data_IF_519649482162
#
_entry.id   IF_519649482162
#
_cell.length_a   1.000
_cell.length_b   1.000
_cell.length_c   1.000
_cell.angle_alpha   90.00
_cell.angle_beta   90.00
_cell.angle_gamma   90.00
#
_symmetry.space_group_name_H-M   'P 1'
#
loop_
_entity.id
_entity.type
_entity.pdbx_description
1 polymer ?
#
# COMPACT_ATOMS: atom_id res chain seq x y z
N UNK A 1 -3.78 -10.01 -3.83
CA UNK A 1 -2.84 -10.82 -4.71
C UNK A 1 -2.89 -10.29 -6.01
N UNK A 2 -3.77 -10.58 -7.03
CA UNK A 2 -3.71 -10.34 -8.51
C UNK A 2 -4.06 -8.74 -8.74
N UNK A 3 -4.96 -8.24 -7.63
CA UNK A 3 -5.01 -6.56 -7.73
C UNK A 3 -3.89 -5.94 -7.71
N UNK A 4 -2.98 -6.15 -6.32
CA UNK A 4 -2.01 -5.94 -5.62
C UNK A 4 -0.71 -5.16 -6.76
N UNK A 5 -0.63 -6.66 -7.75
CA UNK A 5 0.23 -6.11 -8.85
C UNK A 5 0.15 -5.30 -9.43
N UNK A 6 -1.32 -4.97 -9.83
CA UNK A 6 -1.59 -4.35 -10.91
C UNK A 6 -1.92 -2.75 -10.13
N UNK A 7 -2.12 -2.55 -9.05
CA UNK A 7 -1.50 -0.75 -8.46
C UNK A 7 -0.25 -0.66 -7.97
N UNK A 8 0.47 -1.98 -8.02
CA UNK A 8 1.85 -1.59 -7.61
C UNK A 8 2.57 -1.34 -9.04
N UNK A 9 2.19 -2.23 -10.30
CA UNK A 9 2.48 -1.37 -11.52
C UNK A 9 2.16 0.19 -11.63
N UNK A 10 0.74 -0.21 -11.68
CA UNK A 10 0.94 1.83 -11.99
C UNK A 10 1.43 2.21 -11.15
N UNK A 11 1.55 2.50 -9.79
CA UNK A 11 2.30 3.41 -9.19
C UNK A 11 3.49 3.47 -9.44
N UNK A 12 4.58 2.30 -9.54
CA UNK A 12 5.81 2.47 -10.53
C UNK A 12 6.04 3.45 -11.70
N UNK A 13 4.86 3.07 -12.96
CA UNK A 13 5.29 3.69 -14.03
C UNK A 13 4.87 5.73 -13.65
N UNK A 14 3.46 5.67 -12.93
CA UNK A 14 3.11 7.04 -12.11
C UNK A 14 4.84 7.70 -12.04
N UNK A 15 5.61 6.60 -10.82
CA UNK A 15 7.08 7.53 -10.43
C UNK A 15 7.85 6.86 -11.21
N UNK A 16 8.08 6.71 -12.15
CA UNK A 16 9.07 6.13 -13.06
C UNK A 16 9.52 7.02 -14.10
N UNK A 17 8.16 6.57 -15.13
CA UNK A 17 7.86 7.25 -16.15
C UNK A 17 7.33 8.39 -15.71
N UNK A 18 6.46 8.83 -15.55
CA UNK A 18 5.65 10.21 -15.38
C UNK A 18 6.58 10.83 -14.25
N UNK A 19 7.36 10.89 -13.51
CA UNK A 19 8.17 11.67 -13.10
C UNK A 19 7.49 12.12 -11.46
N UNK A 20 6.18 11.49 -10.71
CA UNK A 20 5.05 11.59 -9.96
C UNK A 20 6.32 11.49 -8.92
N UNK A 21 6.43 12.55 -7.96
CA UNK A 21 7.03 12.90 -6.45
C UNK A 21 6.77 12.00 -5.03
N UNK A 22 5.26 11.19 -5.44
CA UNK A 22 4.64 10.63 -4.49
C UNK A 22 3.65 9.82 -4.90
N UNK A 23 3.74 8.56 -4.24
CA UNK A 23 2.56 7.55 -4.55
C UNK A 23 2.39 7.07 -4.16
N UNK A 24 1.11 6.46 -3.43
CA UNK A 24 0.43 5.57 -2.31
C UNK A 24 -0.22 4.65 -3.49
N UNK A 25 -0.05 3.28 -2.88
CA UNK A 25 -0.17 1.96 -3.50
C UNK A 25 -1.30 1.25 -2.48
N UNK A 26 -2.60 0.92 -2.58
CA UNK A 26 -3.42 0.15 -1.79
C UNK A 26 -3.00 -1.55 -2.01
N UNK A 27 -2.58 -1.99 -0.61
CA UNK A 27 -1.90 -3.31 -0.64
C UNK A 27 -3.54 -4.06 0.07
N UNK A 28 -3.98 -5.58 -0.45
CA UNK A 28 -4.69 -6.18 0.43
C UNK A 28 -4.15 -7.22 1.61
N UNK A 29 -2.86 -8.00 1.08
CA UNK A 29 -1.91 -8.68 1.56
C UNK A 29 -0.95 -8.07 2.11
N UNK A 30 -1.22 -7.96 3.60
CA UNK A 30 0.15 -7.13 4.45
C UNK A 30 1.10 -7.81 4.25
N UNK A 31 1.25 -9.24 4.24
CA UNK A 31 2.34 -9.96 4.16
C UNK A 31 3.35 -9.83 2.88
N UNK A 32 2.80 -8.77 2.22
CA UNK A 32 3.96 -8.46 0.95
C UNK A 32 4.13 -7.22 1.15
N UNK A 33 4.12 -6.24 2.46
CA UNK A 33 4.42 -4.82 2.62
C UNK A 33 5.80 -4.68 2.50
N UNK A 34 6.91 -5.88 3.02
CA UNK A 34 8.06 -5.68 2.94
C UNK A 34 8.70 -5.50 0.81
N UNK A 35 7.88 -6.38 0.46
CA UNK A 35 7.97 -6.49 -0.98
C UNK A 35 7.63 -4.76 -1.94
N UNK A 36 6.49 -4.77 -1.52
CA UNK A 36 6.06 -3.52 -1.75
C UNK A 36 7.03 -2.43 -1.90
N UNK A 37 7.39 -2.07 -0.40
CA UNK A 37 8.34 -1.18 0.03
C UNK A 37 10.02 -1.53 -0.29
N UNK A 38 10.40 -2.70 -0.74
CA UNK A 38 11.42 -2.52 -1.96
C UNK A 38 11.43 -2.10 -2.82
N UNK A 39 9.74 -2.17 -3.49
CA UNK A 39 9.96 -1.41 -4.93
C UNK A 39 9.62 0.10 -5.13
N UNK A 40 10.42 0.18 -3.81
CA UNK A 40 10.13 1.97 -3.55
C UNK A 40 8.25 2.88 -3.43
N UNK A 41 7.61 1.74 -3.37
CA UNK A 41 6.10 1.77 -3.24
C UNK A 41 5.47 2.12 -1.47
N UNK A 42 5.07 3.15 -1.33
CA UNK A 42 3.95 3.06 -0.16
C UNK A 42 2.79 2.98 -0.11
N UNK A 43 2.60 1.34 0.43
CA UNK A 43 1.33 0.88 0.79
C UNK A 43 0.88 0.80 1.83
N UNK A 44 -0.63 1.07 1.56
CA UNK A 44 -1.82 1.23 2.35
C UNK A 44 -2.50 -0.20 2.48
N UNK A 45 -2.87 -1.13 3.79
CA UNK A 45 -3.52 -1.84 3.72
C UNK A 45 -4.69 -1.27 4.60
N UNK A 46 -6.29 -1.25 4.03
CA UNK A 46 -7.28 -0.76 4.59
C UNK A 46 -7.46 -1.58 5.74
N UNK A 47 -7.16 -3.21 5.37
CA UNK A 47 -7.48 -3.89 6.63
C UNK A 47 -7.03 -3.41 7.74
N UNK A 48 -6.00 -3.67 7.85
CA UNK A 48 -4.83 -2.93 8.91
C UNK A 48 -5.40 -1.55 9.54
N UNK A 49 -5.38 -0.23 8.87
CA UNK A 49 -5.99 0.67 9.02
C UNK A 49 -6.76 0.58 9.98
N UNK A 50 -7.83 -0.27 9.31
CA UNK A 50 -9.27 -0.72 10.13
C UNK A 50 -9.31 -1.28 11.31
N UNK A 51 -7.97 -2.63 11.36
CA UNK A 51 -8.09 -2.71 12.43
C UNK A 51 -7.38 -2.17 13.93
N UNK A 52 -6.56 -1.51 13.58
CA UNK A 52 -5.85 -0.45 14.74
C UNK A 52 -7.15 1.19 14.53
N UNK A 53 -8.08 1.36 13.66
CA UNK A 53 -8.74 2.17 14.27
C UNK A 53 -9.75 1.54 15.25
N UNK A 54 -10.30 0.29 15.16
CA UNK A 54 -10.87 -0.14 15.94
C UNK A 54 -10.30 -0.61 17.34
N UNK A 55 -9.02 -1.05 17.22
CA UNK A 55 -8.42 -1.37 18.58
C UNK A 55 -8.59 -0.08 19.46
N UNK A 56 -8.09 1.24 18.82
CA UNK A 56 -7.99 2.71 19.28
C UNK A 56 -9.35 3.15 19.74
N UNK A 57 -10.35 2.60 19.30
CA UNK A 57 -11.67 3.00 19.53
C UNK A 57 -11.71 2.08 20.97
N UNK A 58 -11.62 0.25 21.29
CA UNK A 58 -11.78 -0.13 21.90
C UNK A 58 -11.33 -0.10 23.22
N UNK A 59 -10.08 0.66 22.91
CA UNK A 59 -9.02 0.88 24.27
C UNK A 59 -9.26 2.63 24.68
N UNK A 60 -10.55 3.39 24.25
CA UNK A 60 -10.90 4.37 25.11
C UNK A 60 -12.06 4.26 25.59
#
# INVERSE_FOLDING_TARGET
>A
AHYDDKNAMAAQIAKRIFGVPRVICRIYDPLREEFYESLGLEGISPTVVFARLLKEKLEK
#
